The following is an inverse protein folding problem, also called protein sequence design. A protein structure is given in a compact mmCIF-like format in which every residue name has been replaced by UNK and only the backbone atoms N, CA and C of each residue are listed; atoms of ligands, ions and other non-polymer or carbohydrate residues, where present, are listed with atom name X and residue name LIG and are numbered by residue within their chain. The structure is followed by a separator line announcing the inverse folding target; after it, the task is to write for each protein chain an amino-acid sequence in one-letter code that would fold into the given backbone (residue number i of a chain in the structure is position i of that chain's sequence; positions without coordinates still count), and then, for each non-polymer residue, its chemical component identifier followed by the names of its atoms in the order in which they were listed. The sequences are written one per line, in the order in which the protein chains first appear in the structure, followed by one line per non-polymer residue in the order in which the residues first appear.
data_IF_125785831593
#
_entry.id   IF_125785831593
#
_cell.length_a   1.000
_cell.length_b   1.000
_cell.length_c   1.000
_cell.angle_alpha   90.00
_cell.angle_beta   90.00
_cell.angle_gamma   90.00
#
_symmetry.space_group_name_H-M   'P 1'
#
loop_
_entity.id
_entity.type
_entity.pdbx_description
1 polymer ?
#
# COMPACT_ATOMS: atom_id res chain seq x y z
N UNK A 1 5.37 20.89 20.64
CA UNK A 1 3.90 20.48 20.65
C UNK A 1 3.63 18.40 20.32
N UNK A 2 3.46 17.68 21.25
CA UNK A 2 3.93 16.35 20.99
C UNK A 2 3.45 15.48 20.07
N UNK A 3 3.86 14.69 19.83
CA UNK A 3 3.84 13.96 18.66
C UNK A 3 2.41 12.96 18.93
N UNK A 4 1.44 13.06 18.58
CA UNK A 4 0.53 12.77 18.90
C UNK A 4 -0.40 11.77 18.24
N UNK A 5 1.05 10.82 17.58
CA UNK A 5 0.51 9.42 17.25
C UNK A 5 1.71 8.25 17.04
N UNK A 6 2.58 8.50 17.94
CA UNK A 6 3.63 7.50 18.65
C UNK A 6 2.60 6.29 18.79
N UNK A 7 1.30 6.45 19.00
CA UNK A 7 0.66 5.10 18.72
C UNK A 7 0.81 3.94 17.31
N UNK A 8 1.44 4.20 16.77
CA UNK A 8 1.38 3.95 15.25
C UNK A 8 2.86 3.80 14.89
N UNK A 9 3.36 3.79 15.64
CA UNK A 9 4.92 3.54 15.52
C UNK A 9 5.60 2.07 14.77
N UNK A 10 3.99 1.52 14.97
CA UNK A 10 4.81 0.06 13.88
C UNK A 10 3.02 -0.15 13.18
N UNK A 11 3.85 -1.24 11.74
CA UNK A 11 2.76 -1.71 11.40
C UNK A 11 1.83 -2.14 11.85
N UNK A 12 2.04 -3.09 13.26
CA UNK A 12 1.21 -4.08 13.47
C UNK A 12 0.58 -3.01 14.53
N UNK A 13 0.80 -2.13 15.02
CA UNK A 13 -0.37 -1.16 15.57
C UNK A 13 -1.31 -0.27 14.77
N UNK A 14 -1.06 -0.08 13.28
CA UNK A 14 -2.21 0.16 12.66
C UNK A 14 -3.05 -0.43 11.88
N UNK A 15 -2.38 -1.70 11.52
CA UNK A 15 -3.61 -2.86 11.06
C UNK A 15 -4.67 -3.50 11.94
N UNK A 16 -6.04 -3.34 11.95
CA UNK A 16 -7.04 -4.02 13.07
C UNK A 16 -6.78 -5.81 13.13
N UNK A 17 -6.07 -6.07 12.21
CA UNK A 17 -6.25 -7.66 11.55
C UNK A 17 -4.85 -8.17 11.42
N UNK A 18 -4.06 -9.39 11.51
CA UNK A 18 -3.30 -10.20 10.35
C UNK A 18 -4.04 -10.27 9.26
N UNK A 19 -3.26 -10.95 8.40
CA UNK A 19 -3.35 -11.29 6.81
C UNK A 19 -3.84 -12.79 7.43
N UNK A 20 -5.21 -13.47 7.54
CA UNK A 20 -5.45 -14.54 7.60
C UNK A 20 -4.67 -16.10 6.77
N UNK A 21 -4.63 -16.91 7.51
CA UNK A 21 -3.83 -18.12 7.12
C UNK A 21 -4.46 -18.77 5.85
N UNK A 22 -5.89 -18.57 5.72
CA UNK A 22 -6.30 -19.11 4.45
C UNK A 22 -6.05 -18.21 3.33
N UNK A 23 -5.39 -16.91 3.20
CA UNK A 23 -4.77 -16.29 2.35
C UNK A 23 -3.47 -16.46 2.14
N UNK A 24 -2.52 -16.77 2.77
CA UNK A 24 -1.37 -17.45 2.55
C UNK A 24 -1.74 -18.84 1.84
N UNK A 25 -2.31 -19.59 2.26
CA UNK A 25 -2.81 -21.14 1.22
C UNK A 25 -3.09 -21.24 -0.19
N UNK A 26 -4.22 -19.97 -0.15
CA UNK A 26 -4.81 -19.73 -1.13
C UNK A 26 -3.57 -18.99 -2.51
N UNK A 27 -2.79 -17.90 -1.47
CA UNK A 27 -1.82 -17.54 -2.57
C UNK A 27 -0.35 -17.97 -2.82
N UNK A 28 -0.40 -19.39 -1.64
CA UNK A 28 0.92 -20.77 -2.45
C UNK A 28 0.65 -21.23 -3.30
N UNK A 29 -0.88 -21.32 -3.56
CA UNK A 29 -1.71 -22.52 -4.87
C UNK A 29 -1.25 -21.64 -5.81
N UNK A 30 -1.44 -19.93 -5.69
CA UNK A 30 -2.13 -19.29 -7.20
C UNK A 30 -0.45 -18.36 -6.96
N UNK A 31 0.53 -18.84 -6.92
CA UNK A 31 1.87 -17.93 -7.04
C UNK A 31 1.85 -16.94 -8.08
N UNK A 32 1.33 -17.59 -9.57
CA UNK A 32 1.17 -16.58 -10.89
C UNK A 32 0.48 -15.73 -10.52
N UNK A 33 -0.80 -15.97 -10.43
CA UNK A 33 -1.80 -14.92 -10.16
C UNK A 33 -1.39 -13.69 -9.28
N UNK A 34 -0.84 -14.40 -8.20
CA UNK A 34 -0.13 -13.56 -7.29
C UNK A 34 0.76 -12.18 -7.44
N UNK A 35 1.96 -12.84 -8.67
CA UNK A 35 3.15 -11.73 -8.93
C UNK A 35 2.58 -10.92 -10.10
N UNK A 36 1.74 -11.51 -11.03
CA UNK A 36 0.81 -10.73 -11.92
C UNK A 36 -0.21 -9.67 -11.33
N UNK A 37 -1.11 -9.70 -9.96
CA UNK A 37 -1.83 -8.51 -9.31
C UNK A 37 -0.63 -8.05 -8.88
N UNK A 38 0.47 -8.45 -7.98
CA UNK A 38 1.64 -7.63 -7.42
C UNK A 38 2.04 -6.61 -8.56
N UNK A 39 2.58 -7.02 -9.66
CA UNK A 39 3.03 -6.21 -11.22
C UNK A 39 2.03 -4.70 -11.09
N UNK A 40 0.74 -5.41 -11.54
CA UNK A 40 -0.63 -4.51 -11.31
C UNK A 40 -0.73 -3.62 -9.88
N UNK A 41 -0.34 -3.78 -8.81
CA UNK A 41 -0.24 -2.92 -7.92
C UNK A 41 1.10 -2.56 -8.01
N UNK A 42 2.31 -2.60 -8.13
CA UNK A 42 3.05 -1.75 -8.33
C UNK A 42 2.63 -0.22 -9.21
N UNK A 43 2.43 -0.92 -10.48
CA UNK A 43 1.68 0.73 -11.40
C UNK A 43 1.25 1.21 -10.89
N UNK A 44 0.04 0.76 -10.77
CA UNK A 44 -1.21 1.39 -9.33
C UNK A 44 -0.39 2.25 -8.53
N UNK A 45 0.32 2.16 -7.88
CA UNK A 45 1.10 2.83 -7.17
C UNK A 45 1.89 3.98 -7.53
N UNK A 46 2.22 3.81 -8.24
CA UNK A 46 3.58 4.29 -9.04
C UNK A 46 2.08 6.22 -9.96
N UNK A 47 1.14 5.25 -10.75
CA UNK A 47 -0.51 6.16 -11.23
C UNK A 47 -0.33 6.76 -9.90
N UNK A 48 -1.04 6.20 -8.47
CA UNK A 48 -1.71 6.96 -7.83
C UNK A 48 -0.75 8.21 -7.71
N UNK A 49 0.59 7.96 -6.94
CA UNK A 49 1.94 8.77 -6.48
C UNK A 49 1.78 10.32 -7.62
N UNK A 50 1.67 10.04 -8.88
CA UNK A 50 1.37 10.49 -10.32
C UNK A 50 0.30 11.58 -10.11
N UNK A 51 -0.71 10.88 -9.90
CA UNK A 51 -1.98 11.76 -9.69
C UNK A 51 -2.13 12.77 -8.59
N UNK A 52 -1.07 12.52 -7.26
CA UNK A 52 -0.78 13.62 -6.36
C UNK A 52 -0.22 14.91 -7.03
N UNK A 53 0.91 14.66 -8.18
CA UNK A 53 1.44 15.18 -8.25
C UNK A 53 0.61 16.66 -9.05
N UNK A 54 0.04 15.96 -9.83
CA UNK A 54 -0.67 16.87 -10.96
C UNK A 54 -2.05 17.64 -10.25
N UNK A 55 -2.95 16.83 -8.92
CA UNK A 55 -3.46 17.60 -8.57
C UNK A 55 -3.00 18.45 -7.45
N UNK A 56 -1.88 18.58 -6.65
CA UNK A 56 -1.93 19.49 -5.91
C UNK A 56 -0.75 19.61 -6.25
N UNK A 57 -0.46 20.72 -7.16
CA UNK A 57 0.78 21.29 -7.33
C UNK A 57 1.37 22.18 -6.38
N UNK A 58 0.57 22.78 -5.59
CA UNK A 58 0.58 24.08 -4.47
C UNK A 58 1.50 23.22 -3.36
N UNK A 59 1.50 21.96 -2.96
CA UNK A 59 1.98 20.72 -2.10
C UNK A 59 3.43 20.60 -2.40
N UNK A 60 4.51 21.41 -2.52
CA UNK A 60 5.54 21.41 -2.75
C UNK A 60 6.76 20.22 -2.77
N UNK A 61 6.56 19.63 -0.94
CA UNK A 61 6.88 18.80 -0.42
C UNK A 61 6.12 17.51 -0.79
N UNK A 62 4.74 16.90 -0.89
CA UNK A 62 3.97 16.18 -1.47
C UNK A 62 4.57 16.10 -2.83
N UNK A 63 4.86 16.63 -3.70
CA UNK A 63 4.74 16.68 -4.88
C UNK A 63 6.59 15.69 -5.40
N UNK A 64 7.34 16.57 -4.38
CA UNK A 64 8.68 15.61 -4.43
C UNK A 64 8.68 14.12 -3.91
N UNK A 65 7.89 14.02 -2.89
CA UNK A 65 7.58 12.45 -2.25
C UNK A 65 7.13 11.95 -3.05
N UNK A 66 6.17 12.44 -3.49
CA UNK A 66 5.21 11.68 -4.66
C UNK A 66 6.03 10.94 -5.66
N UNK A 67 7.11 11.88 -6.31
CA UNK A 67 7.47 11.69 -7.25
C UNK A 67 8.92 10.48 -7.16
N UNK A 68 9.42 10.77 -5.85
CA UNK A 68 10.00 9.41 -5.70
C UNK A 68 9.37 8.36 -5.61
N UNK A 69 8.84 8.16 -4.80
CA UNK A 69 7.17 7.24 -4.42
C UNK A 69 7.24 6.32 -5.88
N UNK A 70 6.92 7.28 -7.02
CA UNK A 70 6.49 7.21 -8.18
C UNK A 70 7.79 6.28 -9.20
N UNK A 71 8.89 6.55 -8.69
CA UNK A 71 10.22 6.01 -9.52
C UNK A 71 10.39 4.93 -8.60
N UNK A 72 10.67 4.46 -6.84
CA UNK A 72 10.28 3.54 -6.92
C UNK A 72 9.28 2.31 -7.00
N UNK A 73 8.15 2.50 -6.68
CA UNK A 73 7.38 1.54 -7.06
C UNK A 73 7.64 0.99 -8.97
N UNK A 74 8.15 2.02 -9.78
CA UNK A 74 8.20 1.53 -11.16
C UNK A 74 9.30 0.69 -11.10
N UNK A 75 10.75 0.70 -10.00
CA UNK A 75 11.62 -0.15 -10.04
C UNK A 75 11.00 -1.49 -9.32
N UNK A 76 10.33 -1.20 -8.51
CA UNK A 76 9.58 -2.61 -7.97
C UNK A 76 8.42 -3.17 -9.18
N UNK A 77 7.83 -2.68 -9.85
CA UNK A 77 7.27 -3.09 -11.02
C UNK A 77 7.93 -3.65 -11.94
N UNK A 78 9.26 -2.93 -12.28
CA UNK A 78 10.51 -3.68 -12.89
C UNK A 78 11.18 -5.31 -12.66
N UNK A 79 11.46 -5.07 -10.87
CA UNK A 79 11.98 -6.44 -10.33
C UNK A 79 10.57 -7.49 -10.64
N UNK A 80 9.58 -7.09 -10.18
CA UNK A 80 8.21 -8.37 -10.62
C UNK A 80 8.05 -8.67 -11.87
N UNK A 81 8.46 -7.90 -12.69
CA UNK A 81 8.64 -8.24 -14.12
C UNK A 81 9.55 -9.10 -14.60
N UNK A 82 10.85 -8.89 -14.10
CA UNK A 82 11.83 -9.65 -14.18
C UNK A 82 11.52 -11.03 -13.36
N UNK A 83 10.79 -11.43 -12.61
CA UNK A 83 10.21 -12.66 -11.84
C UNK A 83 9.55 -13.61 -12.98
N UNK A 84 8.59 -12.73 -13.44
CA UNK A 84 7.56 -13.09 -14.72
C UNK A 84 8.64 -13.90 -15.85
N UNK A 85 9.19 -12.87 -16.54
CA UNK A 85 9.73 -13.94 -17.17
C UNK A 85 10.59 -14.71 -16.80
N UNK A 86 11.71 -15.03 -15.75
CA UNK A 86 12.00 -15.87 -15.24
C UNK A 86 11.56 -17.27 -15.30
N UNK A 87 10.06 -16.56 -14.28
CA UNK A 87 9.12 -18.17 -14.29
C UNK A 87 7.96 -18.27 -15.50
N UNK A 88 8.83 -17.87 -16.73
CA UNK A 88 8.02 -17.95 -17.59
C UNK A 88 6.05 -17.84 -17.55
N UNK A 89 6.20 -16.99 -16.98
CA UNK A 89 4.80 -16.77 -16.89
C UNK A 89 4.33 -15.54 -17.76
N UNK A 90 3.16 -15.36 -18.69
CA UNK A 90 3.19 -14.17 -19.28
C UNK A 90 2.52 -13.28 -18.49
N UNK A 91 3.04 -11.82 -18.84
CA UNK A 91 2.22 -10.71 -18.43
C UNK A 91 0.56 -10.15 -18.93
N UNK A 92 -0.12 -10.41 -18.33
CA UNK A 92 -1.72 -10.35 -19.22
C UNK A 92 -2.61 -9.77 -18.03
N UNK A 93 -3.94 -9.22 -19.06
CA UNK A 93 -4.55 -8.19 -17.79
C UNK A 93 -5.42 -9.30 -17.46
N UNK A 94 -5.35 -8.89 -15.34
CA UNK A 94 -6.06 -9.25 -14.97
C UNK A 94 -7.41 -8.38 -13.90
N UNK A 95 -8.38 -9.08 -13.41
CA UNK A 95 -9.49 -8.22 -12.98
C UNK A 95 -8.85 -7.69 -12.05
N UNK A 96 -8.98 -6.59 -11.54
CA UNK A 96 -8.76 -5.51 -10.43
C UNK A 96 -9.47 -6.09 -9.08
N UNK A 97 -8.55 -6.65 -8.11
CA UNK A 97 -9.28 -6.44 -6.58
C UNK A 97 -10.20 -5.48 -6.24
N UNK A 98 -11.16 -5.88 -5.36
CA UNK A 98 -12.22 -4.71 -4.74
C UNK A 98 -11.44 -4.06 -3.97
N UNK A 99 -10.27 -4.51 -3.45
CA UNK A 99 -10.11 -3.44 -2.05
C UNK A 99 -9.77 -2.46 -2.13
N UNK A 100 -8.45 -1.75 -3.13
CA UNK A 100 -8.30 -0.62 -2.91
C UNK A 100 -9.47 0.57 -3.66
N UNK A 101 -10.36 -0.21 -4.33
CA UNK A 101 -11.71 0.68 -4.93
C UNK A 101 -12.79 0.65 -3.48
N UNK A 102 -12.82 -0.41 -3.11
CA UNK A 102 -14.05 -0.28 -1.66
C UNK A 102 -13.59 0.41 -0.31
N UNK A 103 -11.82 0.48 -0.23
CA UNK A 103 -11.31 1.77 0.68
C UNK A 103 -11.73 3.09 -0.16
N UNK A 104 -11.69 3.13 -1.38
CA UNK A 104 -11.49 4.84 -1.83
C UNK A 104 -13.24 5.34 -1.51
N UNK A 105 -14.20 4.05 -1.62
CA UNK A 105 -15.61 4.49 -1.58
C UNK A 105 -15.62 4.87 0.22
N UNK A 106 -14.72 4.79 0.81
CA UNK A 106 -15.29 5.30 2.20
C UNK A 106 -14.53 6.88 2.41
N UNK A 107 -13.71 6.92 1.53
CA UNK A 107 -12.99 8.45 1.53
C UNK A 107 -14.30 9.67 1.11
N UNK A 108 -14.36 10.32 2.14
CA UNK A 108 -15.50 12.04 2.53
C UNK A 108 -15.48 12.49 1.37
N UNK A 109 -16.67 12.91 0.90
CA UNK A 109 -16.82 13.84 -0.37
C UNK A 109 -16.44 15.32 0.05
N UNK A 110 -16.31 15.81 0.33
CA UNK A 110 -16.04 16.92 1.41
C UNK A 110 -14.02 16.91 0.16
N UNK A 111 -13.90 18.31 -0.13
CA UNK A 111 -12.39 18.19 -1.02
C UNK A 111 -10.89 18.35 -0.07
N UNK A 112 -11.54 18.95 1.26
CA UNK A 112 -10.26 18.80 2.08
C UNK A 112 -10.21 17.41 2.48
N UNK A 113 -11.23 16.67 3.38
CA UNK A 113 -11.36 14.94 4.02
C UNK A 113 -10.91 14.25 2.98
N UNK A 114 -11.61 13.84 1.43
CA UNK A 114 -11.00 13.67 0.53
C UNK A 114 -9.52 13.36 0.31
N UNK A 115 -9.33 14.44 0.85
CA UNK A 115 -7.39 14.51 0.12
C UNK A 115 -7.25 13.35 1.58
N UNK A 116 -7.46 13.94 2.50
CA UNK A 116 -6.89 13.61 3.61
C UNK A 116 -7.25 12.07 3.63
N UNK A 117 -8.14 11.48 3.81
CA UNK A 117 -8.56 10.40 3.77
C UNK A 117 -7.83 9.39 2.55
N UNK A 118 -7.56 9.87 1.42
CA UNK A 118 -6.87 9.75 0.63
C UNK A 118 -5.02 9.08 0.59
N UNK A 119 -4.78 9.91 1.64
CA UNK A 119 -3.28 9.65 2.10
C UNK A 119 -3.64 8.52 3.05
N UNK A 120 -4.54 9.06 4.02
CA UNK A 120 -4.53 7.38 5.11
C UNK A 120 -4.99 6.00 4.27
N UNK A 121 -5.44 6.08 3.53
CA UNK A 121 -6.04 4.98 2.22
C UNK A 121 -4.72 4.22 1.67
N UNK A 122 -3.42 5.20 1.13
CA UNK A 122 -2.48 4.86 0.89
C UNK A 122 -2.09 4.46 1.53
N UNK A 123 -1.75 4.67 3.11
CA UNK A 123 -0.82 4.22 4.51
C UNK A 123 -1.90 3.23 4.57
N UNK A 124 -2.83 2.88 4.55
CA UNK A 124 -3.52 1.34 4.80
C UNK A 124 -3.00 0.19 3.64
N UNK A 125 -2.80 0.66 2.63
CA UNK A 125 -2.21 0.01 1.40
C UNK A 125 -0.69 -0.44 1.61
N UNK A 126 0.14 0.51 1.84
CA UNK A 126 1.64 0.42 1.77
C UNK A 126 1.51 -0.74 3.17
N UNK A 127 0.90 -0.09 4.29
CA UNK A 127 0.84 -1.09 5.63
C UNK A 127 0.82 -2.70 5.27
N UNK A 128 -0.88 -2.80 4.78
CA UNK A 128 -1.26 -4.12 4.60
C UNK A 128 -0.19 -4.71 3.41
N UNK A 129 0.07 -4.33 2.63
CA UNK A 129 1.47 -4.92 1.54
C UNK A 129 2.84 -5.42 2.34
N UNK A 130 3.17 -4.49 3.33
CA UNK A 130 4.40 -4.82 4.13
C UNK A 130 4.03 -6.37 4.73
N UNK A 131 2.90 -6.08 5.64
CA UNK A 131 2.59 -7.01 6.43
C UNK A 131 2.56 -8.62 6.20
N UNK A 132 1.39 -8.43 4.64
CA UNK A 132 1.58 -9.90 3.56
C UNK A 132 3.14 -10.18 3.42
N UNK A 133 3.32 -9.62 2.36
CA UNK A 133 5.01 -9.52 2.26
C UNK A 133 5.89 -10.57 3.52
N UNK A 134 5.61 -9.70 4.62
CA UNK A 134 6.03 -10.26 5.61
C UNK A 134 5.83 -11.75 6.19
N UNK A 135 4.08 -12.07 5.94
CA UNK A 135 3.63 -13.42 6.47
C UNK A 135 3.77 -14.48 5.17
N UNK A 136 4.22 -13.84 3.77
CA UNK A 136 4.06 -15.19 3.14
C UNK A 136 5.19 -15.50 2.63
N UNK A 137 6.41 -14.20 2.79
CA UNK A 137 7.69 -14.53 2.69
C UNK A 137 8.52 -16.15 2.93
N UNK A 138 7.94 -16.70 4.28
CA UNK A 138 8.60 -17.65 5.25
C UNK A 138 8.34 -18.93 4.07
N UNK A 139 7.32 -19.09 3.15
CA UNK A 139 6.52 -20.50 2.75
C UNK A 139 6.99 -20.04 1.53
N UNK A 140 7.46 -19.16 0.70
CA UNK A 140 7.94 -19.25 -0.60
C UNK A 140 9.36 -19.38 -0.95
N UNK A 141 9.71 -19.63 -2.26
CA UNK A 141 10.89 -20.39 -2.52
C UNK A 141 12.42 -18.78 -2.27
N UNK A 142 13.44 -19.60 -1.81
CA UNK A 142 14.46 -18.82 -2.00
C UNK A 142 14.32 -17.37 -2.50
N UNK A 143 14.37 -17.41 -3.95
CA UNK A 143 14.75 -16.77 -4.52
C UNK A 143 12.93 -15.32 -4.15
N UNK A 144 11.80 -15.82 -4.41
CA UNK A 144 10.90 -15.19 -4.11
C UNK A 144 10.98 -14.64 -2.57
N UNK A 145 11.11 -15.43 -1.49
CA UNK A 145 11.39 -15.36 -0.38
C UNK A 145 12.88 -14.02 -0.11
N UNK A 146 13.89 -13.62 -0.59
CA UNK A 146 14.47 -13.07 -0.57
C UNK A 146 14.41 -11.63 -1.22
N UNK A 147 13.30 -11.66 -2.12
CA UNK A 147 12.60 -10.51 -2.85
C UNK A 147 11.79 -9.52 -1.87
N UNK A 148 10.71 -10.59 -1.91
CA UNK A 148 9.53 -10.20 -1.11
C UNK A 148 9.62 -9.44 0.23
N UNK A 149 11.50 -10.04 1.10
CA UNK A 149 11.61 -9.43 2.28
C UNK A 149 12.20 -8.07 2.01
N UNK A 150 12.99 -8.03 1.01
CA UNK A 150 13.99 -7.05 0.40
C UNK A 150 12.70 -5.88 0.22
N UNK A 151 11.47 -5.74 -0.04
CA UNK A 151 10.76 -4.88 -0.37
C UNK A 151 10.52 -4.22 0.91
N UNK A 152 10.44 -4.70 2.30
CA UNK A 152 9.69 -4.42 3.33
C UNK A 152 9.70 -3.23 4.28
N UNK A 153 11.07 -2.95 3.79
CA UNK A 153 11.82 -1.51 4.01
C UNK A 153 11.16 -0.65 3.61
N UNK A 154 11.07 -0.77 1.91
CA UNK A 154 10.29 0.68 1.16
C UNK A 154 8.97 0.66 1.84
N UNK A 155 8.31 -0.81 1.49
CA UNK A 155 7.04 -0.37 2.33
C UNK A 155 6.09 0.72 3.27
N UNK A 156 7.15 -0.20 4.19
CA UNK A 156 7.17 0.83 5.56
C UNK A 156 7.43 1.99 6.28
N UNK A 157 8.38 2.73 4.70
CA UNK A 157 9.13 4.48 4.94
C UNK A 157 7.57 4.88 4.06
N UNK A 158 6.88 4.19 2.54
CA UNK A 158 6.12 4.66 1.95
C UNK A 158 4.76 4.41 3.02
N UNK A 159 4.33 3.49 3.73
CA UNK A 159 3.29 4.11 4.58
C UNK A 159 3.50 5.37 5.42
N UNK A 160 4.86 5.23 5.97
CA UNK A 160 5.28 6.55 7.14
C UNK A 160 5.16 8.11 6.18
N UNK A 161 5.30 7.75 4.86
CA UNK A 161 5.43 8.87 4.25
C UNK A 161 3.49 9.61 4.50
N UNK A 162 2.75 8.57 4.13
CA UNK A 162 1.39 8.78 3.75
C UNK A 162 0.85 9.41 4.83
N UNK A 163 0.74 8.61 6.13
CA UNK A 163 0.91 9.01 6.97
C UNK A 163 1.18 10.43 7.53
N UNK A 164 2.49 10.75 7.33
CA UNK A 164 3.48 11.77 7.81
C UNK A 164 2.54 12.84 6.82
N UNK A 165 1.94 12.85 5.80
CA UNK A 165 1.22 13.96 4.89
C UNK A 165 -0.19 13.74 5.35
N UNK A 166 -1.04 13.08 5.61
CA UNK A 166 -2.18 12.66 6.03
C UNK A 166 -2.53 13.78 7.32
N UNK A 167 -1.13 13.56 8.19
CA UNK A 167 -0.96 14.57 9.32
C UNK A 167 -0.82 15.95 9.30
N UNK A 168 0.33 16.22 8.21
CA UNK A 168 1.01 17.72 8.07
C UNK A 168 -0.17 18.14 7.49
N UNK A 169 -1.46 17.64 6.66
CA UNK A 169 -2.38 18.60 5.71
C UNK A 169 -3.34 18.96 6.97
N UNK A 170 -3.71 17.92 7.58
CA UNK A 170 -4.86 17.75 8.64
C UNK A 170 -5.01 19.08 9.17
N UNK A 171 -6.13 19.80 9.18
CA UNK A 171 -6.80 21.19 10.27
C UNK A 171 -6.69 20.31 11.70
N UNK A 172 -7.21 19.19 11.75
CA UNK A 172 -7.62 18.43 12.71
C UNK A 172 -6.81 16.92 13.11
N UNK A 173 -7.05 16.64 14.42
CA UNK A 173 -6.76 15.50 14.71
C UNK A 173 -7.67 14.04 13.47
N UNK A 174 -6.09 13.37 12.77
CA UNK A 174 -7.02 12.30 12.09
C UNK A 174 -6.98 10.56 12.67
N UNK A 175 -6.86 10.45 13.70
CA UNK A 175 -7.90 9.48 14.80
C UNK A 175 -8.88 8.71 14.30
N UNK A 176 -9.80 9.54 14.26
CA UNK A 176 -10.97 9.19 14.09
C UNK A 176 -11.41 8.64 12.55
N UNK A 177 -10.22 9.38 11.80
CA UNK A 177 -10.30 9.00 9.96
C UNK A 177 -9.78 7.64 9.98
N UNK A 178 -8.79 7.29 10.42
CA UNK A 178 -7.72 6.31 10.75
C UNK A 178 -8.61 5.21 11.00
N UNK A 179 -9.10 5.32 12.44
CA UNK A 179 -9.92 4.23 12.65
C UNK A 179 -11.70 3.56 12.12
N UNK A 180 -11.93 5.09 11.47
CA UNK A 180 -13.18 4.97 10.23
C UNK A 180 -12.47 4.10 9.07
N UNK A 181 -11.89 4.08 8.48
CA UNK A 181 -10.88 3.40 7.60
C UNK A 181 -10.32 2.03 7.46
N UNK A 182 -9.70 2.17 8.83
CA UNK A 182 -9.31 0.71 9.40
C UNK A 182 -10.22 -0.45 9.71
N UNK A 183 -11.26 0.21 10.27
CA UNK A 183 -12.76 -0.99 10.04
C UNK A 183 -13.10 -1.13 9.14
N UNK A 184 -13.04 -0.92 7.98
CA UNK A 184 -13.47 -0.88 6.42
C UNK A 184 -12.20 -2.16 5.82
N UNK A 185 -10.89 -1.47 6.21
CA UNK A 185 -9.78 -1.93 5.93
C UNK A 185 -9.56 -3.67 5.85
N UNK A 186 -10.04 -4.04 8.05
CA UNK A 186 -10.26 -4.91 7.98
C UNK A 186 -11.00 -6.04 7.71
N UNK A 187 -12.38 -5.47 7.50
CA UNK A 187 -13.53 -6.48 6.78
C UNK A 187 -13.21 -6.49 5.64
N UNK A 188 -12.13 -5.85 4.62
CA UNK A 188 -11.97 -6.25 3.26
C UNK A 188 -11.29 -7.73 3.15
N UNK A 189 -9.98 -7.88 4.56
CA UNK A 189 -8.87 -8.73 4.59
C UNK A 189 -9.49 -9.92 5.16
N UNK A 190 -10.47 -9.48 6.53
CA UNK A 190 -10.90 -11.07 6.85
C UNK A 190 -12.42 -11.71 5.61
#
# INVERSE_FOLDING_TARGET
MSQKYANYNTIEKFLLCETPDTWVNVALENIELMLLDHAYCEMKAASSAMTYIYKYPDKHDLVIRMSKIAREELVHFEQVMRLLKKRNIKYEPISASRYASQLIKTARTDKEGRFIDALIIGAYIEARSCERFAKIAPFLDNELQKFYNGLLESERRHFTIYLEFAQKYSSSDIYNDIKRIGEVERDLIL
#
